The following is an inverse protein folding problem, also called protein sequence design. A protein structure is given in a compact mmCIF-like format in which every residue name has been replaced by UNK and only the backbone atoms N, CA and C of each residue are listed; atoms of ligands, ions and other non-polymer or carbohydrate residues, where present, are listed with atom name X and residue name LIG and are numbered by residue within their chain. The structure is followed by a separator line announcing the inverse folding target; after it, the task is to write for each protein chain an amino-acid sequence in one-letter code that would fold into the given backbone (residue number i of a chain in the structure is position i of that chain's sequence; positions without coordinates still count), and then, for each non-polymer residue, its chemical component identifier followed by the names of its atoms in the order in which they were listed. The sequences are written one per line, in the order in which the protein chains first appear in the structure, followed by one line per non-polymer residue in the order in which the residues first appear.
data_IF_689733339649
#
_entry.id   IF_689733339649
#
_cell.length_a   1.000
_cell.length_b   1.000
_cell.length_c   1.000
_cell.angle_alpha   90.00
_cell.angle_beta   90.00
_cell.angle_gamma   90.00
#
_symmetry.space_group_name_H-M   'P 1'
#
loop_
_entity.id
_entity.type
_entity.pdbx_description
1 polymer ?
#
# COMPACT_ATOMS: atom_id res chain seq x y z
N UNK A 1 -0.07 3.76 37.07
CA UNK A 1 -1.84 3.06 35.46
C UNK A 1 -2.98 3.60 36.73
N UNK A 2 -4.10 4.59 35.75
CA UNK A 2 -4.86 4.85 36.39
C UNK A 2 -6.00 3.86 36.57
N UNK A 3 -6.94 3.81 37.71
CA UNK A 3 -7.87 2.78 37.94
C UNK A 3 -8.96 2.89 36.89
N UNK A 4 -9.46 3.25 36.29
CA UNK A 4 -10.05 3.64 35.09
C UNK A 4 -11.10 2.20 34.58
N UNK A 5 -12.12 1.79 34.80
CA UNK A 5 -12.97 0.34 34.51
C UNK A 5 -12.77 0.75 33.00
N UNK A 6 -12.82 -0.37 32.21
CA UNK A 6 -12.88 -1.10 30.42
C UNK A 6 -13.94 -0.09 29.85
N UNK A 7 -15.42 -0.92 30.51
CA UNK A 7 -16.46 0.10 29.98
C UNK A 7 -16.35 1.64 29.95
N UNK A 8 -15.62 2.01 31.09
CA UNK A 8 -15.49 3.40 30.70
C UNK A 8 -14.38 4.13 29.80
N UNK A 9 -13.66 3.47 29.77
CA UNK A 9 -12.39 3.68 28.40
C UNK A 9 -13.38 3.39 27.38
N UNK A 10 -14.28 2.54 27.08
CA UNK A 10 -14.85 2.26 25.92
C UNK A 10 -15.74 3.77 25.51
N UNK A 11 -16.80 3.85 26.42
CA UNK A 11 -17.44 4.92 26.53
C UNK A 11 -16.63 5.92 26.07
N UNK A 12 -16.05 6.62 26.56
CA UNK A 12 -15.05 7.57 26.24
C UNK A 12 -14.54 7.75 25.33
N UNK A 13 -13.74 6.71 24.52
CA UNK A 13 -13.65 6.06 23.21
C UNK A 13 -14.41 6.58 22.36
N UNK A 14 -15.89 6.10 22.57
CA UNK A 14 -16.72 6.56 21.36
C UNK A 14 -17.09 7.62 20.62
N UNK A 15 -17.31 8.56 22.12
CA UNK A 15 -17.61 9.68 22.44
C UNK A 15 -16.66 10.95 21.71
N UNK A 16 -15.04 10.54 21.73
CA UNK A 16 -14.17 10.79 20.99
C UNK A 16 -14.06 10.38 19.41
N UNK A 17 -14.54 9.56 18.77
CA UNK A 17 -14.82 9.17 17.72
C UNK A 17 -16.24 10.00 17.36
N UNK A 18 -17.32 9.78 17.91
CA UNK A 18 -18.31 10.62 17.49
C UNK A 18 -17.98 11.84 17.25
N UNK A 19 -17.13 12.42 18.48
CA UNK A 19 -16.54 13.64 17.51
C UNK A 19 -15.91 14.22 16.58
N UNK A 20 -15.63 13.08 16.19
CA UNK A 20 -14.37 13.36 15.18
C UNK A 20 -13.21 13.56 15.41
N UNK A 21 -12.85 13.64 16.80
CA UNK A 21 -11.50 14.16 17.35
C UNK A 21 -10.14 12.70 17.79
N UNK A 22 -10.74 11.49 17.25
CA UNK A 22 -10.51 10.17 17.35
C UNK A 22 -11.01 9.41 16.54
N UNK A 23 -9.63 8.45 15.95
CA UNK A 23 -10.00 7.31 15.02
C UNK A 23 -9.39 6.30 15.17
N UNK A 24 -10.28 5.18 15.02
CA UNK A 24 -9.94 3.95 15.45
C UNK A 24 -10.11 2.99 14.45
N UNK A 25 -8.81 2.13 14.14
CA UNK A 25 -8.53 1.24 13.25
C UNK A 25 -8.50 -0.16 14.03
N UNK A 26 -8.99 -1.44 13.60
CA UNK A 26 -8.97 -3.17 14.06
C UNK A 26 -7.97 -3.37 13.23
N UNK A 27 -6.96 -4.10 14.10
CA UNK A 27 -5.78 -5.11 13.45
C UNK A 27 -5.98 -6.49 13.66
N UNK A 28 -6.93 -6.95 13.58
CA UNK A 28 -7.46 -8.42 14.03
C UNK A 28 -7.67 -8.68 15.20
N UNK A 29 -7.30 -10.10 15.57
CA UNK A 29 -7.43 -10.65 16.71
C UNK A 29 -6.12 -11.02 17.82
N UNK A 30 -5.13 -10.78 17.31
CA UNK A 30 -3.67 -10.83 17.86
C UNK A 30 -3.01 -9.71 18.36
N UNK A 31 -3.34 -8.72 17.65
CA UNK A 31 -2.72 -7.19 18.05
C UNK A 31 -3.73 -6.06 17.92
N UNK A 32 -3.44 -5.51 19.13
CA UNK A 32 -4.12 -3.81 19.75
C UNK A 32 -4.17 -2.99 18.04
N UNK A 33 -5.73 -2.53 18.40
CA UNK A 33 -6.09 -1.78 17.30
C UNK A 33 -5.17 -0.27 17.03
N UNK A 34 -5.11 0.46 16.13
CA UNK A 34 -4.47 2.06 16.08
C UNK A 34 -5.19 2.71 16.51
N UNK A 35 -4.62 3.49 17.04
CA UNK A 35 -5.50 4.90 17.18
C UNK A 35 -4.88 6.28 16.75
N UNK A 36 -5.37 7.24 16.47
CA UNK A 36 -5.33 8.60 15.31
C UNK A 36 -5.95 9.88 15.88
N UNK A 37 -5.10 10.36 16.39
CA UNK A 37 -5.63 11.54 17.01
C UNK A 37 -6.12 12.72 15.85
N UNK A 38 -7.06 13.67 15.72
CA UNK A 38 -7.38 14.22 14.56
C UNK A 38 -7.26 15.67 14.82
N UNK A 39 -6.70 16.73 13.86
CA UNK A 39 -5.59 18.01 14.22
C UNK A 39 -7.14 18.62 14.79
N UNK A 40 -6.50 18.77 15.81
CA UNK A 40 -7.79 19.99 16.90
C UNK A 40 -7.44 20.95 16.35
N UNK A 41 -6.54 21.74 15.53
CA UNK A 41 -6.12 22.58 15.07
C UNK A 41 -6.82 23.63 13.81
N UNK A 42 -7.81 22.49 12.73
CA UNK A 42 -8.51 22.50 11.77
C UNK A 42 -10.06 22.79 12.34
N UNK A 43 -10.65 23.94 11.78
CA UNK A 43 -11.73 24.22 11.48
C UNK A 43 -13.18 23.17 11.56
N UNK A 44 -13.36 22.36 12.35
CA UNK A 44 -14.15 21.34 12.14
C UNK A 44 -15.81 22.07 11.39
N UNK A 45 -16.02 21.25 10.63
CA UNK A 45 -17.74 21.49 10.14
C UNK A 45 -18.49 20.32 11.22
N UNK A 46 -19.42 21.32 11.80
CA UNK A 46 -19.97 19.70 12.85
C UNK A 46 -21.17 19.45 11.75
N UNK A 47 -20.68 17.75 11.71
CA UNK A 47 -21.90 16.74 11.07
C UNK A 47 -22.97 16.73 11.85
N UNK A 48 -24.30 17.27 11.82
CA UNK A 48 -25.43 17.24 12.28
C UNK A 48 -26.03 15.77 12.26
N UNK A 49 -26.47 15.57 13.25
CA UNK A 49 -26.85 14.03 13.77
C UNK A 49 -27.56 13.30 12.08
N UNK A 50 -27.65 12.19 11.59
CA UNK A 50 -28.49 11.79 10.55
C UNK A 50 -29.14 10.48 11.26
N UNK A 51 -30.66 10.95 11.00
CA UNK A 51 -31.66 9.93 11.46
C UNK A 51 -31.48 8.21 11.91
N UNK A 52 -31.89 7.74 13.07
CA UNK A 52 -32.75 6.37 13.42
C UNK A 52 -32.73 6.47 14.17
N UNK A 53 -34.58 6.38 14.48
CA UNK A 53 -35.45 5.89 15.59
C UNK A 53 -35.92 4.25 15.06
N UNK A 54 -34.98 3.87 16.47
CA UNK A 54 -36.40 2.55 16.97
C UNK A 54 -36.41 2.71 18.70
N UNK A 55 -37.78 2.71 19.26
CA UNK A 55 -38.91 2.45 20.04
C UNK A 55 -38.20 1.42 20.98
N UNK A 56 -38.44 1.69 22.09
CA UNK A 56 -37.52 0.83 23.24
C UNK A 56 -37.90 1.46 24.88
N UNK A 57 -39.06 1.19 24.88
CA UNK A 57 -39.27 2.02 26.55
C UNK A 57 -39.63 0.50 27.29
N UNK A 58 -38.80 0.98 28.72
CA UNK A 58 -39.05 0.30 29.41
C UNK A 58 -38.82 1.56 31.03
N UNK A 59 -39.21 1.28 32.31
CA UNK A 59 -39.22 2.57 32.96
C UNK A 59 -38.72 1.92 34.52
N UNK A 60 -37.77 2.50 35.45
CA UNK A 60 -37.40 2.56 36.37
C UNK A 60 -37.61 4.12 36.99
N UNK A 61 -38.52 4.64 37.78
CA UNK A 61 -38.31 5.67 38.84
C UNK A 61 -37.19 5.29 40.20
N UNK A 62 -35.86 6.54 40.12
CA UNK A 62 -36.15 6.88 41.71
C UNK A 62 -35.34 8.05 41.61
N UNK A 63 -36.74 9.47 42.74
CA UNK A 63 -36.33 10.88 43.12
C UNK A 63 -35.09 10.95 43.56
N UNK A 64 -34.28 11.72 43.08
CA UNK A 64 -33.24 12.36 43.97
C UNK A 64 -33.68 14.32 43.72
N UNK A 65 -33.76 14.98 44.66
CA UNK A 65 -33.91 15.97 44.62
C UNK A 65 -32.15 16.54 44.88
N UNK A 66 -32.22 17.32 43.41
CA UNK A 66 -30.98 18.36 43.75
C UNK A 66 -30.56 19.77 43.17
N UNK A 67 -31.53 20.47 43.62
CA UNK A 67 -32.38 21.91 43.48
C UNK A 67 -30.21 22.57 43.46
N UNK A 68 -29.63 23.01 42.41
CA UNK A 68 -28.90 23.97 42.84
C UNK A 68 -28.50 24.99 41.40
N UNK A 69 -28.46 26.11 41.93
CA UNK A 69 -28.60 27.18 41.25
C UNK A 69 -27.12 27.21 40.07
N UNK A 70 -27.66 27.20 38.73
CA UNK A 70 -26.25 27.51 38.17
C UNK A 70 -26.42 28.99 37.27
N UNK A 71 -25.66 29.96 38.36
CA UNK A 71 -25.76 31.10 38.13
C UNK A 71 -24.61 32.36 38.67
N UNK A 72 -23.22 31.71 37.96
CA UNK A 72 -22.02 32.97 38.26
C UNK A 72 -21.57 32.51 36.84
N UNK A 73 -21.65 33.70 35.93
CA UNK A 73 -20.63 34.31 35.36
C UNK A 73 -19.47 34.18 34.95
N UNK A 74 -18.90 34.56 33.01
CA UNK A 74 -17.89 34.46 32.52
C UNK A 74 -16.89 35.44 33.28
N UNK A 75 -16.05 35.12 34.14
CA UNK A 75 -14.84 35.92 34.40
C UNK A 75 -13.26 34.95 34.56
N UNK A 76 -12.62 34.58 34.21
CA UNK A 76 -11.00 34.26 34.72
C UNK A 76 -10.10 34.40 33.66
N UNK A 77 -9.39 35.48 34.05
CA UNK A 77 -8.50 36.15 32.26
C UNK A 77 -7.30 34.86 32.82
N UNK A 78 -6.88 34.00 32.04
CA UNK A 78 -5.63 32.60 31.54
C UNK A 78 -4.52 33.78 31.31
N UNK A 79 -3.73 34.26 32.32
CA UNK A 79 -2.41 34.79 32.19
C UNK A 79 -1.64 33.31 32.39
N UNK A 80 -1.13 32.92 30.89
CA UNK A 80 0.07 32.29 30.68
C UNK A 80 0.36 32.70 29.51
N UNK A 81 1.86 32.70 29.72
CA UNK A 81 2.84 33.33 28.49
C UNK A 81 2.56 32.39 27.61
N UNK A 82 2.71 33.00 26.24
CA UNK A 82 3.03 31.80 25.25
C UNK A 82 3.88 32.20 24.50
N UNK A 83 4.87 32.65 24.83
CA UNK A 83 6.37 33.39 23.86
C UNK A 83 7.14 32.27 24.07
N UNK A 84 6.73 30.86 24.08
CA UNK A 84 7.98 29.99 24.06
C UNK A 84 7.80 29.28 22.62
N UNK A 85 7.95 28.52 21.32
CA UNK A 85 7.89 28.46 20.09
C UNK A 85 7.09 29.55 19.11
N UNK A 86 7.89 30.82 18.63
CA UNK A 86 7.68 31.26 17.44
C UNK A 86 8.89 31.45 17.00
N UNK A 87 9.60 30.44 16.44
CA UNK A 87 10.54 30.30 15.26
C UNK A 87 10.21 31.29 14.24
N UNK A 88 10.65 32.64 14.46
CA UNK A 88 10.20 32.98 12.93
C UNK A 88 11.64 32.76 12.17
N UNK A 89 11.31 32.48 10.83
CA UNK A 89 12.37 31.96 9.85
C UNK A 89 12.87 33.35 9.22
N UNK A 90 14.22 33.82 10.29
CA UNK A 90 15.17 34.96 9.51
C UNK A 90 15.81 33.90 8.41
N UNK A 91 15.79 35.31 7.37
CA UNK A 91 16.64 35.33 6.17
C UNK A 91 18.20 35.83 6.60
N UNK A 92 18.92 34.97 6.64
CA UNK A 92 20.68 35.17 6.84
C UNK A 92 21.33 35.59 5.16
N UNK A 93 21.46 36.30 4.90
CA UNK A 93 22.28 36.56 3.63
C UNK A 93 23.83 36.47 4.82
N UNK A 94 24.49 35.30 4.11
CA UNK A 94 26.09 35.04 4.32
C UNK A 94 26.82 34.48 2.93
N UNK A 95 28.00 35.65 2.69
CA UNK A 95 28.69 35.55 1.75
C UNK A 95 30.13 34.92 2.76
N UNK A 96 30.92 33.93 2.39
CA UNK A 96 31.28 33.35 2.19
C UNK A 96 32.18 31.68 2.52
N UNK A 97 31.99 31.10 0.84
CA UNK A 97 33.90 31.33 0.51
C UNK A 97 34.50 29.84 1.04
N UNK A 98 34.80 28.82 0.19
CA UNK A 98 35.58 27.91 0.03
C UNK A 98 36.19 27.00 0.99
N UNK A 99 36.72 25.76 1.09
CA UNK A 99 37.34 24.47 0.48
C UNK A 99 36.84 23.54 0.83
N UNK A 100 36.05 22.50 -0.24
CA UNK A 100 35.72 21.76 -1.37
C UNK A 100 35.19 20.34 -1.32
N UNK A 101 35.28 19.81 -2.25
CA UNK A 101 35.20 19.11 -3.50
C UNK A 101 34.90 18.90 -4.49
N UNK A 102 34.46 18.83 -5.65
CA UNK A 102 34.03 17.85 -6.37
C UNK A 102 32.14 18.01 -6.54
N UNK A 103 31.03 17.81 -7.37
CA UNK A 103 31.49 18.13 -8.88
C UNK A 103 30.10 19.24 -9.63
N UNK A 104 30.10 20.36 -10.26
CA UNK A 104 29.80 20.48 -11.42
C UNK A 104 28.95 19.63 -12.17
N UNK A 105 27.86 19.63 -11.49
CA UNK A 105 26.64 20.85 -12.84
C UNK A 105 25.40 20.91 -12.56
N UNK A 106 25.27 22.22 -13.40
CA UNK A 106 23.69 22.84 -13.50
C UNK A 106 23.21 22.61 -14.51
N UNK A 107 22.39 21.20 -14.58
CA UNK A 107 20.97 21.29 -15.36
C UNK A 107 20.15 20.99 -14.59
N UNK A 108 18.89 21.51 -15.17
CA UNK A 108 17.40 20.69 -14.77
C UNK A 108 17.32 20.33 -13.30
N UNK A 109 17.08 21.13 -12.38
CA UNK A 109 16.30 20.84 -10.89
C UNK A 109 14.69 20.05 -10.68
N UNK A 110 14.16 19.83 -12.15
CA UNK A 110 13.35 19.46 -12.44
C UNK A 110 13.04 18.14 -12.77
N UNK A 111 13.99 17.62 -12.66
CA UNK A 111 14.40 15.78 -12.93
C UNK A 111 15.30 15.36 -12.14
N UNK A 112 15.44 15.65 -10.58
CA UNK A 112 16.28 14.82 -9.76
C UNK A 112 15.08 13.67 -8.91
N UNK A 113 16.00 12.43 -8.98
CA UNK A 113 15.42 11.33 -8.28
C UNK A 113 14.75 11.65 -6.99
N UNK A 114 15.14 12.59 -6.43
CA UNK A 114 15.11 12.93 -4.74
C UNK A 114 13.71 13.58 -4.95
N UNK A 115 13.66 14.47 -6.03
CA UNK A 115 12.64 15.41 -6.27
C UNK A 115 11.24 14.81 -6.97
N UNK A 116 11.44 13.45 -7.64
CA UNK A 116 10.59 12.44 -7.83
C UNK A 116 10.31 11.88 -7.16
N UNK A 117 11.23 11.59 -5.87
CA UNK A 117 10.26 10.39 -4.88
C UNK A 117 9.80 11.47 -3.90
N UNK A 118 10.17 12.50 -3.43
CA UNK A 118 8.78 13.33 -3.16
C UNK A 118 7.87 13.67 -3.60
N UNK A 119 7.32 13.62 -5.01
CA UNK A 119 6.33 13.76 -5.38
C UNK A 119 5.54 12.98 -5.52
N UNK A 120 5.89 11.89 -5.94
CA UNK A 120 5.66 10.41 -6.14
C UNK A 120 4.84 9.56 -5.30
N UNK A 121 5.77 9.63 -3.81
CA UNK A 121 6.24 8.46 -2.91
C UNK A 121 5.42 8.81 -2.16
N UNK A 122 6.13 10.19 -1.15
CA UNK A 122 6.37 10.69 0.05
C UNK A 122 6.83 12.21 0.61
N UNK A 123 6.07 13.39 0.03
CA UNK A 123 6.24 14.28 0.39
C UNK A 123 7.12 14.77 1.48
N UNK A 124 6.58 14.52 2.26
CA UNK A 124 7.42 14.82 3.59
C UNK A 124 8.44 13.22 4.43
N UNK A 125 9.27 12.69 3.80
CA UNK A 125 10.47 11.69 3.65
C UNK A 125 11.65 12.03 4.63
N UNK A 126 12.00 10.98 5.50
CA UNK A 126 13.01 10.98 6.37
C UNK A 126 14.36 11.69 5.41
N UNK A 127 15.03 12.69 6.29
CA UNK A 127 16.31 12.89 5.80
C UNK A 127 17.38 12.35 4.85
N UNK A 128 16.98 10.88 5.92
CA UNK A 128 18.11 9.70 5.63
C UNK A 128 17.99 9.50 4.40
N UNK A 129 16.38 9.07 4.09
CA UNK A 129 15.88 8.81 2.66
C UNK A 129 16.49 9.50 1.39
N UNK A 130 16.51 10.77 1.99
CA UNK A 130 16.56 11.77 0.77
C UNK A 130 18.46 11.69 -0.04
N UNK A 131 19.05 11.72 1.51
CA UNK A 131 20.51 11.53 1.29
C UNK A 131 20.97 9.72 0.83
N UNK A 132 20.21 8.77 1.19
CA UNK A 132 20.42 7.62 0.48
C UNK A 132 20.14 7.54 -1.20
N UNK A 133 18.99 8.50 -1.51
CA UNK A 133 18.59 8.66 -2.93
C UNK A 133 19.58 9.36 -3.79
N UNK A 134 20.54 10.52 -2.59
CA UNK A 134 21.81 10.90 -3.57
C UNK A 134 22.85 10.49 -3.48
N UNK A 135 22.98 9.37 -2.47
CA UNK A 135 23.99 8.28 -2.56
C UNK A 135 23.98 7.21 -4.21
N UNK A 136 22.89 6.75 -4.21
CA UNK A 136 22.22 6.04 -5.67
C UNK A 136 22.76 6.59 -6.78
N UNK A 137 22.06 7.75 -6.67
CA UNK A 137 22.57 8.55 -8.32
C UNK A 137 24.05 8.55 -8.22
N UNK A 138 24.64 8.95 -6.98
CA UNK A 138 25.82 8.67 -7.43
C UNK A 138 26.45 7.50 -7.84
N UNK A 139 26.04 6.48 -7.25
CA UNK A 139 26.94 5.34 -7.53
C UNK A 139 26.35 4.64 -9.00
N UNK A 140 25.31 5.03 -9.93
CA UNK A 140 25.24 5.33 -10.68
C UNK A 140 25.78 5.88 -11.88
N UNK A 141 26.43 6.75 -11.16
CA UNK A 141 27.41 7.84 -12.12
C UNK A 141 26.87 9.02 -12.59
N UNK A 142 26.24 9.50 -11.54
CA UNK A 142 25.04 10.80 -11.68
C UNK A 142 23.91 10.75 -12.54
N UNK A 143 23.46 9.60 -12.77
CA UNK A 143 21.99 9.10 -13.71
C UNK A 143 20.87 9.27 -12.86
N UNK A 144 20.25 9.87 -12.50
CA UNK A 144 19.23 10.24 -11.85
C UNK A 144 18.14 9.53 -12.76
N UNK A 145 18.07 8.84 -13.47
CA UNK A 145 17.05 8.35 -14.83
C UNK A 145 17.23 6.76 -14.48
N UNK A 146 17.68 6.30 -13.73
CA UNK A 146 18.34 4.68 -13.42
C UNK A 146 17.06 4.63 -12.18
N UNK A 147 17.38 5.93 -11.29
CA UNK A 147 16.80 5.97 -10.11
C UNK A 147 15.13 5.92 -10.41
N UNK A 148 15.41 7.00 -10.92
CA UNK A 148 13.22 7.17 -11.78
C UNK A 148 13.20 5.88 -11.73
N UNK A 149 13.69 5.17 -12.83
CA UNK A 149 13.27 3.80 -13.32
C UNK A 149 12.83 2.75 -12.32
N UNK A 150 13.76 2.75 -11.22
CA UNK A 150 13.62 2.15 -10.02
C UNK A 150 12.68 2.54 -9.32
N UNK A 151 12.21 4.05 -8.99
CA UNK A 151 10.86 4.41 -8.32
C UNK A 151 9.97 4.15 -9.19
N UNK A 152 9.83 3.81 -10.48
CA UNK A 152 8.71 3.43 -11.04
C UNK A 152 8.04 1.90 -11.31
N UNK A 153 9.41 1.22 -11.32
CA UNK A 153 9.19 -0.41 -11.08
C UNK A 153 8.66 -0.69 -9.69
N UNK A 154 9.15 0.12 -8.59
CA UNK A 154 8.53 -0.11 -7.44
C UNK A 154 6.60 0.23 -7.01
N UNK A 155 6.60 1.66 -7.72
CA UNK A 155 5.09 1.84 -7.73
C UNK A 155 4.33 1.11 -8.84
N UNK A 156 5.13 0.70 -10.33
CA UNK A 156 4.00 -0.73 -10.88
C UNK A 156 3.78 -1.90 -9.74
N UNK A 157 4.52 -2.10 -8.68
CA UNK A 157 4.49 -3.16 -8.17
C UNK A 157 3.90 -2.88 -6.73
N UNK A 158 2.95 -2.25 -6.80
CA UNK A 158 2.49 -0.81 -5.54
C UNK A 158 3.14 -1.24 -4.25
N UNK A 159 4.39 -1.11 -4.27
CA UNK A 159 5.75 -0.80 -2.84
C UNK A 159 5.49 0.94 -2.97
N UNK A 160 5.53 1.05 -1.79
CA UNK A 160 6.15 2.55 -1.40
C UNK A 160 7.10 2.30 -0.32
N UNK A 161 7.81 1.66 -0.58
CA UNK A 161 9.13 2.01 0.43
C UNK A 161 10.14 1.77 0.16
N UNK A 162 11.05 2.85 0.80
CA UNK A 162 12.58 2.58 0.81
C UNK A 162 13.08 1.18 0.38
N UNK A 163 12.83 0.69 1.68
CA UNK A 163 13.52 -1.14 1.83
C UNK A 163 13.19 -1.87 0.02
N UNK A 164 12.18 -1.94 -0.20
CA UNK A 164 11.76 -2.05 -2.02
C UNK A 164 12.69 -1.51 -2.67
N UNK A 165 12.68 -0.24 -3.01
CA UNK A 165 13.22 0.36 -3.76
C UNK A 165 15.01 0.27 -3.73
N UNK A 166 15.75 0.17 -2.63
CA UNK A 166 16.68 -0.40 -2.79
C UNK A 166 17.01 -1.88 -2.68
N UNK A 167 16.15 -2.45 -2.96
CA UNK A 167 16.10 -3.98 -3.23
C UNK A 167 16.29 -3.98 -4.13
N UNK A 168 15.27 -3.12 -5.37
CA UNK A 168 15.04 -3.11 -6.88
C UNK A 168 17.21 -2.80 -7.04
N UNK A 169 17.14 -1.83 -6.85
CA UNK A 169 18.94 -0.76 -6.92
C UNK A 169 19.84 -1.82 -6.84
N UNK A 170 20.07 -2.39 -5.38
CA UNK A 170 21.22 -3.29 -5.34
C UNK A 170 21.16 -4.68 -6.17
N UNK A 171 19.55 -5.21 -7.03
CA UNK A 171 19.59 -6.26 -7.96
C UNK A 171 20.09 -5.59 -9.28
N UNK A 172 20.06 -3.94 -9.39
CA UNK A 172 20.65 -3.77 -10.74
C UNK A 172 21.90 -3.39 -10.89
N UNK A 173 22.54 -3.29 -9.93
CA UNK A 173 24.04 -2.61 -9.45
C UNK A 173 24.93 -3.99 -9.95
N UNK A 174 24.00 -4.90 -9.04
CA UNK A 174 24.84 -6.87 -9.01
C UNK A 174 24.68 -7.16 -10.59
N UNK A 175 24.05 -6.10 -10.64
CA UNK A 175 24.08 -7.11 -13.08
C UNK A 175 24.53 -6.13 -13.66
N UNK A 176 25.07 -5.15 -13.46
CA UNK A 176 25.80 -4.07 -13.93
C UNK A 176 25.07 -3.06 -15.14
N UNK A 177 23.86 -2.94 -14.74
CA UNK A 177 22.71 -2.17 -15.18
C UNK A 177 23.28 -0.64 -14.96
N UNK A 178 24.67 -0.11 -15.74
CA UNK A 178 25.10 1.40 -14.98
C UNK A 178 24.31 1.90 -16.35
N UNK A 179 23.63 1.89 -16.95
CA UNK A 179 23.05 2.55 -17.95
C UNK A 179 21.65 2.73 -18.31
N UNK A 180 21.18 3.42 -18.42
CA UNK A 180 19.35 3.72 -19.00
C UNK A 180 18.91 2.82 -19.94
N UNK A 181 19.88 2.40 -21.07
CA UNK A 181 19.61 1.90 -22.02
C UNK A 181 19.69 0.22 -21.68
N UNK A 182 20.70 0.03 -21.13
CA UNK A 182 20.56 -1.37 -20.25
C UNK A 182 19.42 -1.56 -19.47
N UNK A 183 18.98 -0.70 -18.61
CA UNK A 183 18.17 -0.98 -17.46
C UNK A 183 16.97 -0.91 -18.04
N UNK A 184 16.21 -0.44 -19.24
CA UNK A 184 14.98 -0.45 -20.14
C UNK A 184 14.70 -1.71 -20.66
N UNK A 185 16.52 -2.48 -21.50
CA UNK A 185 16.09 -3.52 -21.97
C UNK A 185 15.56 -4.77 -20.80
N UNK A 186 16.59 -4.52 -20.05
CA UNK A 186 15.87 -5.71 -18.97
C UNK A 186 15.06 -5.95 -18.32
N UNK A 187 14.21 -4.21 -18.35
CA UNK A 187 12.54 -3.97 -18.12
C UNK A 187 11.89 -5.32 -19.05
N UNK A 188 12.39 -4.85 -20.01
CA UNK A 188 10.98 -5.19 -21.27
C UNK A 188 11.63 -7.33 -21.43
N UNK A 189 12.63 -7.20 -21.15
CA UNK A 189 12.75 -8.66 -21.06
C UNK A 189 11.80 -9.25 -20.14
N UNK A 190 12.19 -8.78 -18.31
CA UNK A 190 11.37 -9.27 -18.00
C UNK A 190 9.86 -9.17 -17.65
N UNK A 191 9.23 -8.30 -18.26
CA UNK A 191 8.41 -8.28 -18.34
C UNK A 191 7.47 -9.43 -19.85
N UNK A 192 8.12 -9.59 -20.42
CA UNK A 192 7.57 -10.57 -21.55
C UNK A 192 7.92 -11.86 -21.22
N UNK A 193 8.82 -12.16 -20.49
CA UNK A 193 9.05 -13.21 -19.13
C UNK A 193 8.12 -13.62 -18.80
N UNK A 194 7.52 -12.51 -17.61
CA UNK A 194 6.50 -12.85 -16.88
C UNK A 194 5.10 -12.86 -17.44
N UNK A 195 4.79 -12.39 -18.40
CA UNK A 195 3.51 -12.71 -19.48
C UNK A 195 3.95 -14.41 -20.33
N UNK A 196 4.63 -14.85 -20.97
CA UNK A 196 5.09 -15.73 -21.42
C UNK A 196 5.04 -16.84 -20.33
N UNK A 197 5.17 -17.21 -19.05
CA UNK A 197 4.76 -17.70 -18.20
C UNK A 197 4.14 -18.13 -17.56
N UNK A 198 3.31 -16.82 -17.41
CA UNK A 198 1.77 -17.16 -16.89
C UNK A 198 0.71 -17.66 -18.40
N UNK A 199 1.18 -17.73 -19.54
CA UNK A 199 0.58 -17.60 -20.28
C UNK A 199 0.78 -19.56 -20.81
N UNK A 200 2.00 -19.64 -20.13
CA UNK A 200 2.62 -21.78 -20.42
C UNK A 200 1.94 -22.19 -19.19
N UNK A 201 1.51 -21.36 -17.98
CA UNK A 201 0.70 -22.37 -17.16
C UNK A 201 -0.79 -22.40 -16.71
N UNK A 202 -1.34 -21.44 -17.66
CA UNK A 202 -2.63 -21.95 -18.75
C UNK A 202 -2.43 -22.53 -20.10
N UNK A 203 -1.97 -22.86 -20.40
CA UNK A 203 -2.09 -23.54 -21.86
C UNK A 203 -1.88 -24.53 -21.41
N UNK A 204 -2.98 -25.74 -22.03
CA UNK A 204 -3.20 -26.71 -21.99
C UNK A 204 -1.67 -27.58 -22.72
N UNK A 205 -1.71 -28.42 -22.43
CA UNK A 205 -0.42 -29.48 -23.40
C UNK A 205 -1.02 -30.86 -23.23
N UNK A 206 -0.70 -32.02 -24.43
CA UNK A 206 -1.67 -33.10 -24.19
C UNK A 206 -1.42 -34.07 -23.47
N UNK A 207 -0.45 -33.66 -22.45
CA UNK A 207 0.00 -34.52 -21.64
C UNK A 207 -0.98 -33.99 -20.14
N UNK A 208 -1.21 -32.58 -19.93
CA UNK A 208 -1.89 -32.15 -19.14
C UNK A 208 -3.63 -32.09 -19.39
N UNK A 209 -3.92 -32.55 -20.34
CA UNK A 209 -5.31 -32.85 -20.97
C UNK A 209 -5.57 -34.08 -20.31
N UNK A 210 -4.70 -34.99 -21.42
CA UNK A 210 -4.89 -36.44 -20.79
C UNK A 210 -5.10 -36.75 -18.86
N UNK A 211 -3.64 -36.03 -18.02
CA UNK A 211 -3.65 -36.29 -17.15
C UNK A 211 -4.96 -35.46 -16.64
N UNK A 212 -5.75 -34.83 -16.52
CA UNK A 212 -6.86 -34.04 -15.82
C UNK A 212 -8.03 -35.12 -16.03
N UNK A 213 -8.42 -35.14 -17.98
CA UNK A 213 -9.37 -36.31 -18.22
C UNK A 213 -9.25 -37.72 -17.76
N UNK A 214 -8.20 -38.59 -17.26
CA UNK A 214 -8.13 -39.34 -16.88
C UNK A 214 -8.51 -39.32 -15.23
N UNK A 215 -8.24 -38.31 -14.85
CA UNK A 215 -8.76 -38.53 -13.15
C UNK A 215 -10.28 -38.16 -13.33
N UNK A 216 -10.68 -37.41 -14.31
CA UNK A 216 -12.57 -37.37 -14.23
C UNK A 216 -12.94 -38.83 -14.69
N UNK A 217 -12.56 -39.36 -15.68
CA UNK A 217 -12.45 -40.83 -16.15
C UNK A 217 -12.57 -41.55 -15.46
N UNK A 218 -11.58 -41.63 -13.82
CA UNK A 218 -11.44 -42.14 -12.97
C UNK A 218 -12.32 -42.59 -11.71
N UNK A 219 -13.05 -40.87 -11.99
CA UNK A 219 -14.15 -40.19 -10.96
C UNK A 219 -15.56 -40.68 -11.54
N UNK A 220 -15.80 -41.54 -12.66
CA UNK A 220 -17.09 -41.97 -13.32
C UNK A 220 -17.35 -40.78 -14.17
N UNK A 221 -16.69 -39.98 -14.35
CA UNK A 221 -17.55 -38.86 -16.34
C UNK A 221 -16.23 -38.75 -16.80
N UNK A 222 -16.69 -39.94 -17.70
CA UNK A 222 -15.62 -40.33 -19.10
C UNK A 222 -15.60 -39.66 -20.04
N UNK A 223 -16.80 -38.94 -20.37
CA UNK A 223 -17.21 -37.89 -21.21
C UNK A 223 -16.42 -36.72 -21.77
N UNK A 224 -15.65 -36.56 -23.01
CA UNK A 224 -15.20 -35.63 -23.00
C UNK A 224 -16.05 -34.15 -23.55
N UNK A 225 -17.33 -34.04 -23.66
CA UNK A 225 -18.21 -33.03 -23.72
C UNK A 225 -18.09 -32.71 -22.34
N UNK A 226 -18.55 -33.24 -20.97
CA UNK A 226 -18.39 -32.44 -20.23
C UNK A 226 -17.00 -32.51 -19.74
N UNK A 227 -15.58 -32.98 -20.10
CA UNK A 227 -14.20 -32.72 -19.76
C UNK A 227 -14.63 -31.28 -20.70
N UNK A 228 -14.89 -30.60 -21.80
CA UNK A 228 -14.74 -30.06 -22.62
C UNK A 228 -15.65 -28.37 -21.59
N UNK A 229 -16.64 -28.58 -20.91
CA UNK A 229 -17.63 -27.87 -20.27
C UNK A 229 -16.97 -27.33 -18.72
N UNK A 230 -16.31 -28.35 -18.36
CA UNK A 230 -15.95 -28.22 -17.29
C UNK A 230 -14.75 -27.22 -16.66
N UNK A 231 -13.89 -27.63 -18.10
CA UNK A 231 -12.17 -26.86 -17.96
C UNK A 231 -12.19 -25.62 -18.84
N UNK A 232 -13.50 -25.64 -19.68
CA UNK A 232 -13.81 -24.61 -20.62
C UNK A 232 -12.57 -24.51 -21.81
N UNK A 233 -12.04 -26.16 -22.37
CA UNK A 233 -11.54 -26.73 -23.27
C UNK A 233 -12.19 -26.23 -24.67
N UNK A 234 -11.35 -25.76 -25.42
CA UNK A 234 -11.69 -25.40 -27.22
C UNK A 234 -11.44 -26.80 -27.73
N UNK A 235 -11.95 -26.34 -28.69
CA UNK A 235 -12.08 -28.04 -30.12
C UNK A 235 -11.24 -28.53 -30.10
N UNK A 236 -9.88 -27.37 -30.64
CA UNK A 236 -8.60 -27.58 -31.35
C UNK A 236 -8.11 -28.68 -30.07
N UNK A 237 -8.08 -28.25 -28.56
CA UNK A 237 -7.63 -29.17 -27.44
C UNK A 237 -8.48 -30.37 -26.74
N UNK A 238 -9.39 -30.35 -27.26
CA UNK A 238 -10.13 -31.92 -27.53
C UNK A 238 -10.02 -32.58 -28.53
N UNK A 239 -9.38 -32.00 -29.71
CA UNK A 239 -8.94 -32.89 -30.97
C UNK A 239 -7.39 -33.51 -30.23
N UNK A 240 -6.51 -32.84 -29.69
CA UNK A 240 -5.49 -32.77 -28.89
C UNK A 240 -5.41 -33.93 -28.09
N UNK A 241 -5.90 -33.66 -26.86
CA UNK A 241 -6.65 -35.20 -26.04
C UNK A 241 -7.06 -36.16 -26.57
N UNK A 242 -8.15 -36.63 -27.68
CA UNK A 242 -8.13 -37.36 -28.21
C UNK A 242 -7.16 -38.04 -29.26
N UNK A 243 -6.04 -37.34 -29.50
CA UNK A 243 -4.73 -37.88 -30.01
C UNK A 243 -4.16 -38.65 -29.34
N UNK A 244 -3.84 -37.84 -28.40
CA UNK A 244 -3.05 -38.53 -27.18
C UNK A 244 -3.57 -39.44 -26.73
N UNK A 245 -5.18 -39.66 -26.27
CA UNK A 245 -5.57 -40.91 -25.84
C UNK A 245 -5.28 -41.99 -26.92
N UNK A 246 -5.37 -41.55 -27.84
CA UNK A 246 -5.96 -42.51 -29.47
C UNK A 246 -3.96 -43.20 -29.49
N UNK A 247 -3.12 -41.86 -29.07
CA UNK A 247 -1.62 -42.66 -29.17
C UNK A 247 -1.23 -43.36 -27.78
N UNK A 248 -2.12 -43.63 -26.66
CA UNK A 248 -2.12 -44.07 -25.28
C UNK A 248 -2.51 -45.88 -25.49
N UNK A 249 -3.04 -46.13 -26.47
CA UNK A 249 -4.34 -47.24 -26.97
C UNK A 249 -5.22 -46.98 -26.10
N UNK A 250 -6.39 -45.81 -26.21
CA UNK A 250 -6.89 -45.81 -25.16
C UNK A 250 -8.22 -45.75 -25.72
N UNK A 251 -8.38 -46.35 -27.28
CA UNK A 251 -9.79 -45.64 -28.03
C UNK A 251 -11.13 -46.10 -27.44
N UNK A 252 -10.82 -47.33 -26.54
CA UNK A 252 -12.01 -47.38 -26.10
C UNK A 252 -12.77 -46.98 -24.91
N UNK A 253 -11.83 -46.12 -24.27
CA UNK A 253 -11.91 -45.19 -23.08
C UNK A 253 -12.93 -44.13 -23.16
N UNK A 254 -13.15 -43.68 -24.73
CA UNK A 254 -13.84 -42.23 -24.40
C UNK A 254 -15.32 -42.84 -25.59
N UNK A 255 -15.92 -44.17 -25.13
CA UNK A 255 -16.91 -44.48 -25.94
C UNK A 255 -18.25 -44.77 -24.92
#
# INVERSE_FOLDING_TARGET
MTKTSEKTLINNRNQLIQNGLLQYKKRGRTKAGIYILSDITGNFTVKTPADNATTGNIPVDTTVDCSVDTSVNSSVVSSVDTSAYINKTKQNKTKQSNNASVSSITKNSEESAVRYWLNQVNPAEAPFIVQSLGHWVNDFGGQDEIVIAAIDEMLKNNARSYKYLEKILKSWESKGLDSLEKVQHFLDGHYNKNNSARNSKSKWTPKKLFDYWWAEKMGGHPSLDYFAEKYSVTEQELVILTEEIKKRGMEHAIS
#
